data_IF_373668386735
#
_entry.id   IF_373668386735
#
_cell.length_a   1.000
_cell.length_b   1.000
_cell.length_c   1.000
_cell.angle_alpha   90.00
_cell.angle_beta   90.00
_cell.angle_gamma   90.00
#
_symmetry.space_group_name_H-M   'P 1'
#
loop_
_entity.id
_entity.type
_entity.pdbx_description
1 polymer ?
#
# COMPACT_ATOMS: atom_id res chain seq x y z
N UNK A 1 -19.66 1.06 13.22
CA UNK A 1 -18.91 2.05 12.45
C UNK A 1 -18.22 1.16 11.33
N UNK A 2 -18.38 1.36 10.07
CA UNK A 2 -17.27 1.21 9.40
C UNK A 2 -16.26 1.31 9.40
N UNK A 3 -15.12 0.11 8.46
CA UNK A 3 -13.36 0.36 8.83
C UNK A 3 -12.81 1.32 7.72
N UNK A 4 -12.49 2.24 7.95
CA UNK A 4 -11.18 3.30 6.92
C UNK A 4 -10.45 2.95 6.44
N UNK A 5 -9.75 2.19 5.82
CA UNK A 5 -8.85 2.37 5.18
C UNK A 5 -8.04 3.39 3.79
N UNK A 6 -7.06 3.82 3.96
CA UNK A 6 -6.59 5.17 3.24
C UNK A 6 -5.11 4.60 2.65
N UNK A 7 -5.08 4.34 1.36
CA UNK A 7 -4.14 4.10 -0.05
C UNK A 7 -3.56 5.51 0.41
N UNK A 8 -1.83 5.39 0.70
CA UNK A 8 -0.99 6.15 0.54
C UNK A 8 0.29 6.18 0.08
N UNK A 9 0.94 6.93 -0.26
CA UNK A 9 2.38 6.73 -1.20
C UNK A 9 3.34 7.40 -0.75
N UNK A 10 3.70 7.20 0.64
CA UNK A 10 4.46 8.24 1.58
C UNK A 10 4.18 8.42 2.99
N UNK A 11 5.48 8.29 3.80
CA UNK A 11 5.10 8.59 5.22
C UNK A 11 4.43 9.62 5.60
N UNK A 12 4.43 10.87 4.76
CA UNK A 12 3.72 12.00 5.20
C UNK A 12 2.00 12.26 4.91
N UNK A 13 1.82 10.99 3.88
CA UNK A 13 0.76 10.84 3.65
C UNK A 13 0.23 9.93 4.37
N UNK A 14 0.61 8.85 5.50
CA UNK A 14 0.22 7.71 5.97
C UNK A 14 -0.13 8.22 7.74
N UNK A 15 0.79 9.48 7.85
CA UNK A 15 0.68 10.11 8.92
C UNK A 15 -0.31 11.38 9.26
N UNK A 16 -0.60 12.11 7.87
CA UNK A 16 -2.01 12.54 7.46
C UNK A 16 -3.81 11.73 7.70
N UNK A 17 -3.06 10.91 7.28
CA UNK A 17 -4.10 9.48 7.43
C UNK A 17 -4.67 9.26 8.93
N UNK A 18 -3.29 9.03 8.95
CA UNK A 18 -3.68 8.37 10.82
C UNK A 18 -4.43 9.70 11.32
N UNK A 19 -3.90 10.93 11.28
CA UNK A 19 -3.95 12.17 11.89
C UNK A 19 -5.65 12.75 11.89
N UNK A 20 -6.02 12.08 10.67
CA UNK A 20 -7.37 12.85 10.01
C UNK A 20 -8.41 11.30 10.49
N UNK A 21 -8.22 10.05 11.17
CA UNK A 21 -8.71 9.65 11.68
C UNK A 21 -9.03 7.55 10.48
N UNK A 22 -8.32 7.52 10.35
CA UNK A 22 -7.57 6.29 9.42
C UNK A 22 -7.67 5.08 10.30
N UNK A 23 -8.47 4.14 10.03
CA UNK A 23 -8.30 2.78 11.01
C UNK A 23 -6.69 2.45 10.56
N UNK A 24 -7.01 2.30 9.28
CA UNK A 24 -5.68 1.43 8.35
C UNK A 24 -4.92 2.26 7.39
N UNK A 25 -3.85 2.01 7.00
CA UNK A 25 -3.08 2.33 5.44
C UNK A 25 -2.58 1.09 4.65
N UNK A 26 -3.19 1.37 3.37
CA UNK A 26 -2.58 0.82 2.48
C UNK A 26 -1.76 1.26 1.67
N UNK A 27 -0.37 0.74 1.75
CA UNK A 27 1.39 0.85 1.48
C UNK A 27 1.28 0.90 0.07
N UNK A 28 1.19 1.90 -0.76
CA UNK A 28 1.58 1.80 -2.03
C UNK A 28 3.01 2.60 -2.68
N UNK A 29 3.49 2.01 -3.86
CA UNK A 29 3.79 3.08 -4.57
C UNK A 29 4.04 3.68 -6.17
N UNK A 30 4.20 4.09 -7.05
CA UNK A 30 3.74 4.19 -7.92
C UNK A 30 2.42 4.59 -8.70
N UNK A 31 2.17 5.43 -7.93
CA UNK A 31 1.01 6.18 -8.23
C UNK A 31 -0.09 6.41 -9.65
N UNK A 32 0.85 6.44 -10.96
CA UNK A 32 0.59 6.52 -12.20
C UNK A 32 0.38 4.85 -12.57
N UNK A 33 0.87 3.91 -11.59
CA UNK A 33 0.80 2.88 -12.29
C UNK A 33 -0.61 2.09 -10.84
N UNK A 34 -0.80 2.87 -10.81
CA UNK A 34 -2.53 2.11 -9.80
C UNK A 34 -1.82 1.58 -8.41
N UNK A 35 -0.43 1.65 -8.12
CA UNK A 35 0.09 0.98 -6.91
C UNK A 35 0.91 -0.18 -7.38
N UNK A 36 1.87 0.10 -6.40
CA UNK A 36 2.94 -0.90 -6.32
C UNK A 36 3.68 -1.19 -5.35
N UNK A 37 4.74 -2.50 -5.48
CA UNK A 37 5.20 -2.65 -3.85
C UNK A 37 6.44 -1.88 -3.01
N UNK A 38 5.87 -1.01 -2.39
CA UNK A 38 6.59 0.18 -1.97
C UNK A 38 8.09 -0.42 -1.57
N UNK A 39 9.54 0.35 -1.45
CA UNK A 39 10.65 0.29 -1.18
C UNK A 39 10.62 -0.38 0.40
N UNK A 40 11.78 -1.15 1.14
CA UNK A 40 11.99 -1.74 1.99
C UNK A 40 12.13 -0.58 2.70
N UNK A 41 12.81 0.82 2.63
CA UNK A 41 13.05 1.71 2.82
C UNK A 41 11.94 2.68 3.33
N UNK A 42 10.72 2.47 2.31
CA UNK A 42 9.75 3.51 2.89
C UNK A 42 9.05 2.81 4.02
N UNK A 43 8.92 1.56 3.92
CA UNK A 43 8.12 0.46 4.44
C UNK A 43 8.69 1.22 5.84
N UNK A 44 10.13 0.77 6.37
CA UNK A 44 10.63 1.22 7.51
C UNK A 44 10.15 2.57 8.43
N UNK A 45 10.30 3.50 7.37
CA UNK A 45 9.94 4.91 7.44
C UNK A 45 8.66 5.14 7.85
N UNK A 46 7.38 4.25 7.79
CA UNK A 46 5.87 4.35 7.41
C UNK A 46 6.00 3.93 8.64
N UNK A 47 6.55 2.63 9.30
CA UNK A 47 6.00 2.23 10.38
C UNK A 47 6.34 2.34 11.37
N UNK A 48 7.56 3.27 11.60
CA UNK A 48 8.52 4.28 12.63
C UNK A 48 7.49 5.17 12.69
N UNK A 49 6.29 5.87 11.72
CA UNK A 49 5.96 7.35 12.33
C UNK A 49 4.45 6.86 12.22
N UNK A 50 3.45 5.48 11.81
CA UNK A 50 2.22 5.52 12.32
C UNK A 50 2.02 4.41 13.08
N UNK A 51 1.14 4.20 13.97
CA UNK A 51 0.84 3.63 14.65
C UNK A 51 -0.71 2.48 14.29
N UNK A 52 -1.45 3.17 13.41
CA UNK A 52 -2.19 1.71 12.82
C UNK A 52 -1.65 1.03 11.44
N UNK A 53 -2.37 0.02 12.09
CA UNK A 53 -1.85 -1.01 11.07
C UNK A 53 -1.82 -0.56 9.37
N UNK A 54 -0.25 -1.26 9.34
CA UNK A 54 0.06 -0.50 7.38
C UNK A 54 0.40 -2.09 7.05
N UNK A 55 -0.50 -1.99 5.57
CA UNK A 55 -1.27 -3.46 4.99
C UNK A 55 -0.28 -2.63 3.54
N UNK A 56 1.31 -2.81 3.32
CA UNK A 56 1.85 -2.79 1.81
C UNK A 56 1.32 -3.64 0.60
N UNK A 57 1.11 -3.49 -0.30
CA UNK A 57 0.35 -4.03 -1.48
C UNK A 57 2.16 -4.55 -2.05
N UNK A 58 1.56 -5.56 -2.67
CA UNK A 58 2.80 -6.93 -3.06
C UNK A 58 2.32 -6.91 -4.63
N UNK A 59 2.91 -6.00 -5.42
CA UNK A 59 2.35 -5.50 -6.30
C UNK A 59 3.86 -5.54 -7.53
N UNK A 60 4.78 -6.28 -8.33
CA UNK A 60 5.52 -5.74 -8.41
C UNK A 60 5.84 -4.81 -9.95
N UNK A 61 4.60 -5.11 -10.44
CA UNK A 61 4.42 -4.78 -12.10
C UNK A 61 3.18 -3.59 -12.11
N UNK A 62 2.84 -2.66 -12.85
CA UNK A 62 1.49 -2.37 -13.21
C UNK A 62 1.20 -3.21 -14.30
N UNK A 63 -0.15 -2.77 -15.05
CA UNK A 63 -0.99 -3.82 -16.24
C UNK A 63 -1.67 -5.06 -15.40
N UNK A 64 -2.18 -5.99 -15.98
CA UNK A 64 -3.36 -6.93 -15.27
C UNK A 64 -2.45 -7.96 -15.14
N UNK A 65 -3.07 -8.47 -13.60
CA UNK A 65 -2.73 -9.69 -12.87
C UNK A 65 -3.24 -11.07 -14.01
N UNK A 66 -1.85 -11.49 -14.53
CA UNK A 66 -2.46 -13.00 -15.19
C UNK A 66 -1.65 -14.30 -14.33
N UNK A 67 -2.67 -14.71 -13.55
CA UNK A 67 -2.10 -16.18 -12.85
C UNK A 67 -1.58 -16.98 -14.04
N UNK A 68 -0.72 -17.57 -13.91
CA UNK A 68 -0.25 -18.93 -14.69
C UNK A 68 -1.19 -19.79 -14.59
N UNK A 69 -2.55 -19.61 -15.64
CA UNK A 69 -3.09 -21.16 -16.11
C UNK A 69 -2.52 -22.03 -16.66
N UNK A 70 -2.26 -23.20 -15.60
CA UNK A 70 -1.72 -24.37 -16.32
C UNK A 70 -1.95 -24.15 -17.61
N UNK A 71 -0.74 -24.93 -18.71
CA UNK A 71 -1.13 -24.80 -19.87
C UNK A 71 -1.96 -26.35 -19.97
N UNK A 72 -2.91 -26.40 -20.55
CA UNK A 72 -3.28 -27.20 -20.75
C UNK A 72 -2.95 -27.52 -22.93
N UNK A 73 -1.59 -28.50 -22.74
CA UNK A 73 -1.20 -29.11 -23.36
C UNK A 73 -0.85 -30.81 -23.49
#
# INVERSE_FOLDING_TARGET
MAMLEICCYGAECALNAEKAGADRIELCAAPSEGGLTPSFGLLKEVISQVTVPVHPIIRPRGAIFVTASQSSG
#
